data_IF_275106529003
#
_entry.id   IF_275106529003
#
_cell.length_a   1.000
_cell.length_b   1.000
_cell.length_c   1.000
_cell.angle_alpha   90.00
_cell.angle_beta   90.00
_cell.angle_gamma   90.00
#
_symmetry.space_group_name_H-M   'P 1'
#
loop_
_entity.id
_entity.type
_entity.pdbx_description
1 polymer ?
#
# COMPACT_ATOMS: atom_id res chain seq x y z
N UNK A 1 -16.43 -20.11 -9.09
CA UNK A 1 -17.76 -19.93 -8.94
C UNK A 1 -18.92 -19.81 -9.53
N UNK A 2 -18.82 -18.60 -10.21
CA UNK A 2 -19.66 -18.36 -11.12
C UNK A 2 -19.88 -19.30 -12.17
N UNK A 3 -18.71 -19.90 -12.97
CA UNK A 3 -18.52 -20.82 -13.91
C UNK A 3 -17.59 -21.92 -13.94
N UNK A 4 -17.75 -23.37 -13.90
CA UNK A 4 -16.90 -24.25 -14.07
C UNK A 4 -16.81 -25.55 -15.02
N UNK A 5 -16.12 -25.68 -15.94
CA UNK A 5 -15.95 -27.00 -16.73
C UNK A 5 -14.91 -28.55 -15.94
N UNK A 6 -15.48 -29.40 -15.51
CA UNK A 6 -14.89 -30.42 -14.86
C UNK A 6 -15.38 -31.63 -15.98
N UNK A 7 -14.99 -32.31 -16.72
CA UNK A 7 -14.87 -33.79 -17.78
C UNK A 7 -16.19 -33.43 -17.99
N UNK A 8 -16.27 -32.51 -18.95
CA UNK A 8 -17.40 -32.24 -20.34
C UNK A 8 -18.66 -31.91 -19.55
N UNK A 9 -19.02 -31.51 -17.76
CA UNK A 9 -19.91 -31.20 -17.81
C UNK A 9 -19.48 -29.33 -16.71
N UNK A 10 -20.38 -28.87 -17.35
CA UNK A 10 -20.33 -27.22 -16.71
C UNK A 10 -21.59 -27.20 -15.52
N UNK A 11 -20.34 -26.71 -14.80
CA UNK A 11 -21.13 -26.28 -13.12
C UNK A 11 -20.46 -24.78 -12.44
N UNK A 12 -21.81 -24.43 -11.43
CA UNK A 12 -21.67 -23.09 -11.08
C UNK A 12 -22.81 -22.64 -11.50
N UNK A 13 -22.67 -20.97 -10.27
CA UNK A 13 -24.02 -19.79 -10.27
C UNK A 13 -24.72 -20.00 -11.86
N UNK A 14 -23.63 -19.74 -13.17
CA UNK A 14 -24.63 -19.35 -13.97
C UNK A 14 -24.96 -19.87 -14.81
N UNK A 15 -25.06 -21.85 -14.28
CA UNK A 15 -25.53 -23.10 -15.15
C UNK A 15 -26.86 -23.10 -14.22
N UNK A 16 -27.20 -23.12 -12.79
CA UNK A 16 -27.92 -22.59 -12.09
C UNK A 16 -29.24 -21.99 -12.22
N UNK A 17 -28.50 -20.42 -12.74
CA UNK A 17 -29.12 -19.59 -13.31
C UNK A 17 -29.90 -19.74 -14.75
N UNK A 18 -29.12 -20.04 -15.52
CA UNK A 18 -29.73 -20.53 -17.19
C UNK A 18 -30.83 -21.78 -17.28
N UNK A 19 -31.08 -22.69 -16.20
CA UNK A 19 -31.68 -23.23 -16.53
C UNK A 19 -33.26 -22.27 -15.27
N UNK A 20 -33.26 -21.67 -14.09
CA UNK A 20 -34.27 -21.12 -13.99
C UNK A 20 -34.80 -20.00 -14.40
N UNK A 21 -33.79 -19.31 -15.75
CA UNK A 21 -34.14 -18.15 -16.64
C UNK A 21 -35.06 -19.33 -17.89
N UNK A 22 -34.62 -20.66 -18.14
CA UNK A 22 -34.96 -20.78 -19.37
C UNK A 22 -33.73 -20.52 -20.33
N UNK A 23 -32.56 -20.04 -20.20
CA UNK A 23 -31.61 -19.27 -21.02
C UNK A 23 -30.47 -20.85 -21.11
N UNK A 24 -30.54 -22.38 -21.28
CA UNK A 24 -29.87 -23.27 -21.04
C UNK A 24 -28.62 -23.15 -22.20
N UNK A 25 -28.87 -22.50 -23.51
CA UNK A 25 -28.06 -22.59 -24.54
C UNK A 25 -26.98 -21.20 -24.10
N UNK A 26 -26.87 -20.47 -23.41
CA UNK A 26 -25.99 -19.82 -22.63
C UNK A 26 -24.68 -19.99 -22.19
N UNK A 27 -25.19 -21.31 -21.82
CA UNK A 27 -24.20 -21.82 -21.27
C UNK A 27 -23.25 -22.36 -21.98
N UNK A 28 -23.31 -22.98 -23.46
CA UNK A 28 -22.64 -23.19 -23.97
C UNK A 28 -21.26 -21.95 -24.67
N UNK A 29 -22.33 -20.78 -24.80
CA UNK A 29 -21.48 -19.67 -25.21
C UNK A 29 -20.57 -19.10 -24.04
N UNK A 30 -21.56 -19.49 -22.28
CA UNK A 30 -19.91 -19.39 -21.53
C UNK A 30 -18.98 -20.24 -21.96
N UNK A 31 -18.90 -21.12 -22.20
CA UNK A 31 -17.57 -22.56 -22.16
C UNK A 31 -16.66 -21.42 -22.98
N UNK A 32 -17.21 -21.52 -24.56
CA UNK A 32 -16.23 -20.74 -25.17
C UNK A 32 -15.84 -19.49 -24.64
N UNK A 33 -16.72 -18.52 -24.29
CA UNK A 33 -15.76 -17.15 -23.72
C UNK A 33 -15.21 -17.55 -22.68
N UNK A 34 -15.26 -18.28 -21.54
CA UNK A 34 -14.53 -18.82 -20.54
C UNK A 34 -13.18 -19.25 -21.06
N UNK A 35 -13.11 -20.03 -22.25
CA UNK A 35 -11.63 -20.72 -22.82
C UNK A 35 -10.92 -19.83 -23.37
N UNK A 36 -11.71 -18.51 -24.16
CA UNK A 36 -11.13 -17.22 -24.70
C UNK A 36 -10.50 -16.23 -23.16
N UNK A 37 -11.12 -15.99 -22.54
CA UNK A 37 -10.44 -15.20 -21.49
C UNK A 37 -9.59 -16.11 -20.64
N UNK A 38 -9.37 -17.87 -20.60
CA UNK A 38 -8.26 -18.31 -19.93
C UNK A 38 -6.60 -17.96 -20.63
N UNK A 39 -7.32 -17.82 -21.94
CA UNK A 39 -6.07 -17.64 -23.21
C UNK A 39 -6.05 -16.32 -23.63
N UNK A 40 -6.41 -15.29 -23.22
CA UNK A 40 -6.40 -13.29 -23.19
C UNK A 40 -5.72 -13.33 -21.68
N UNK A 41 -5.70 -13.94 -20.98
CA UNK A 41 -5.28 -14.16 -19.49
C UNK A 41 -3.62 -14.33 -19.63
N UNK A 42 -3.34 -15.78 -20.07
CA UNK A 42 -1.81 -16.32 -20.41
C UNK A 42 -1.19 -15.54 -21.44
N UNK A 43 -1.96 -14.78 -22.36
CA UNK A 43 -1.53 -14.06 -23.35
C UNK A 43 -0.97 -12.85 -22.37
N UNK A 44 -1.58 -12.25 -21.74
CA UNK A 44 -1.27 -11.11 -20.96
C UNK A 44 -0.03 -11.41 -20.01
N UNK A 45 -0.27 -12.70 -19.24
CA UNK A 45 0.79 -12.95 -18.61
C UNK A 45 2.60 -12.83 -19.23
N UNK A 46 2.51 -13.59 -20.45
CA UNK A 46 3.58 -13.71 -21.20
C UNK A 46 4.28 -12.13 -21.58
N UNK A 47 3.05 -11.50 -22.25
CA UNK A 47 3.73 -10.07 -22.44
C UNK A 47 3.98 -9.40 -21.49
N UNK A 48 3.57 -9.39 -20.47
CA UNK A 48 3.61 -8.71 -18.60
C UNK A 48 5.32 -9.49 -18.62
N UNK A 49 5.45 -10.63 -18.39
CA UNK A 49 6.66 -11.02 -18.20
C UNK A 49 7.60 -10.71 -19.13
N UNK A 50 7.88 -10.61 -20.12
CA UNK A 50 8.67 -10.42 -21.42
C UNK A 50 9.29 -8.98 -21.02
N UNK A 51 7.81 -8.18 -20.87
CA UNK A 51 8.17 -6.37 -20.52
C UNK A 51 8.83 -6.49 -18.90
N UNK A 52 8.79 -6.90 -17.77
CA UNK A 52 8.92 -6.30 -16.82
C UNK A 52 10.34 -7.16 -15.88
N UNK A 53 10.65 -8.08 -16.94
CA UNK A 53 12.06 -8.91 -16.85
C UNK A 53 12.56 -8.96 -15.24
N UNK A 54 13.04 -8.05 -15.10
CA UNK A 54 14.17 -7.62 -13.89
C UNK A 54 13.82 -6.28 -13.07
N UNK A 55 13.12 -5.72 -13.35
CA UNK A 55 12.01 -4.97 -13.00
C UNK A 55 10.80 -5.44 -11.65
N UNK A 56 10.33 -4.59 -10.82
CA UNK A 56 9.70 -5.55 -9.99
C UNK A 56 8.48 -3.89 -9.93
N UNK A 57 8.67 -3.11 -10.59
CA UNK A 57 7.49 -1.92 -10.65
C UNK A 57 8.11 -1.24 -11.91
N UNK A 58 6.97 -0.89 -12.97
CA UNK A 58 6.96 -0.15 -14.24
C UNK A 58 5.61 0.47 -14.26
N UNK A 59 5.66 2.29 -14.36
CA UNK A 59 4.84 2.88 -14.58
C UNK A 59 4.52 2.63 -16.12
N UNK A 60 3.37 2.92 -16.53
CA UNK A 60 3.10 3.24 -17.97
C UNK A 60 2.95 4.89 -17.95
N UNK A 61 3.79 5.33 -18.92
CA UNK A 61 3.81 7.07 -19.01
C UNK A 61 4.09 6.78 -20.01
N UNK A 62 4.14 8.40 -20.85
CA UNK A 62 4.97 8.71 -22.31
C UNK A 62 6.26 7.75 -22.85
N UNK A 63 7.24 8.04 -21.87
CA UNK A 63 8.47 7.66 -21.87
C UNK A 63 8.25 6.09 -21.97
N UNK A 64 7.32 4.90 -21.50
CA UNK A 64 7.15 3.87 -21.24
C UNK A 64 5.90 2.95 -22.38
N UNK A 65 5.25 4.48 -22.72
CA UNK A 65 4.46 3.79 -23.89
C UNK A 65 4.83 2.64 -24.69
N UNK A 66 5.41 3.31 -25.12
CA UNK A 66 5.94 2.00 -26.66
C UNK A 66 6.35 0.86 -26.24
N UNK A 67 6.99 0.65 -25.13
CA UNK A 67 7.32 -0.83 -24.07
C UNK A 67 6.25 -1.62 -24.09
N UNK A 68 4.99 -0.92 -23.56
CA UNK A 68 3.81 -1.74 -23.27
C UNK A 68 2.76 -1.95 -24.10
N UNK A 69 3.34 -1.36 -25.40
CA UNK A 69 1.89 -1.66 -26.62
C UNK A 69 1.58 -3.37 -26.52
N UNK A 70 2.09 -4.28 -26.72
CA UNK A 70 1.85 -5.92 -26.38
C UNK A 70 0.96 -6.40 -25.37
N UNK A 71 1.18 -5.79 -24.06
CA UNK A 71 0.17 -5.56 -22.60
C UNK A 71 -0.92 -4.48 -23.39
N UNK A 72 -1.10 -3.85 -23.80
CA UNK A 72 -2.00 -2.48 -23.69
C UNK A 72 -3.01 -3.82 -24.74
N UNK A 73 -2.52 -4.08 -25.53
CA UNK A 73 -3.67 -5.25 -26.86
C UNK A 73 -3.17 -6.64 -25.97
N UNK A 74 -3.25 -6.78 -25.18
CA UNK A 74 -3.80 -8.02 -24.49
C UNK A 74 -4.40 -7.88 -23.53
N UNK A 75 -4.40 -6.52 -22.80
CA UNK A 75 -5.58 -5.56 -22.05
C UNK A 75 -6.57 -5.78 -22.87
N UNK A 76 -6.26 -5.09 -23.62
CA UNK A 76 -7.74 -5.32 -24.79
C UNK A 76 -8.64 -6.03 -25.14
N UNK A 77 -7.91 -6.93 -25.57
CA UNK A 77 -8.49 -8.76 -25.83
C UNK A 77 -9.15 -9.31 -24.68
N UNK A 78 -8.73 -9.32 -23.15
CA UNK A 78 -9.03 -9.98 -21.80
C UNK A 78 -10.50 -8.77 -21.55
N UNK A 79 -10.34 -7.60 -21.94
CA UNK A 79 -11.39 -6.65 -21.38
C UNK A 79 -12.92 -6.91 -22.37
N UNK A 80 -12.54 -6.84 -23.88
CA UNK A 80 -13.66 -7.69 -24.21
C UNK A 80 -14.03 -8.87 -24.19
N UNK A 81 -13.43 -10.22 -23.83
CA UNK A 81 -13.86 -10.89 -23.83
C UNK A 81 -14.34 -11.69 -22.60
N UNK A 82 -13.83 -10.52 -21.33
CA UNK A 82 -14.31 -10.48 -20.14
C UNK A 82 -15.73 -9.67 -19.98
N UNK A 83 -16.02 -8.81 -21.09
CA UNK A 83 -17.15 -7.76 -21.04
C UNK A 83 -18.34 -8.10 -21.69
N UNK A 84 -17.75 -9.02 -22.46
CA UNK A 84 -18.70 -10.61 -23.14
C UNK A 84 -19.59 -11.12 -22.13
N UNK A 85 -18.39 -11.70 -21.12
CA UNK A 85 -18.89 -12.78 -20.65
C UNK A 85 -19.75 -12.03 -19.49
N UNK A 86 -19.79 -11.03 -19.24
CA UNK A 86 -20.05 -9.95 -18.11
C UNK A 86 -21.73 -9.94 -18.64
N UNK A 87 -21.51 -9.22 -19.71
CA UNK A 87 -23.09 -9.47 -20.50
C UNK A 87 -23.94 -10.56 -20.78
N UNK A 88 -23.56 -11.69 -21.03
CA UNK A 88 -23.92 -12.90 -21.18
C UNK A 88 -24.50 -13.65 -19.78
N UNK A 89 -24.01 -13.06 -18.69
CA UNK A 89 -24.41 -13.40 -17.02
C UNK A 89 -25.46 -12.20 -16.97
N UNK A 90 -25.47 -10.96 -17.31
CA UNK A 90 -26.89 -10.27 -17.23
C UNK A 90 -28.29 -10.67 -17.38
N UNK A 91 -27.71 -11.09 -19.39
CA UNK A 91 -28.78 -11.56 -19.93
C UNK A 91 -29.53 -12.70 -19.31
N UNK A 92 -28.66 -13.39 -18.66
CA UNK A 92 -29.33 -14.91 -18.21
C UNK A 92 -30.10 -13.97 -16.71
N UNK A 93 -29.67 -13.84 -15.90
CA UNK A 93 -30.41 -12.91 -15.18
C UNK A 93 -31.58 -12.30 -15.16
N UNK A 94 -31.41 -11.71 -16.08
CA UNK A 94 -32.52 -10.77 -16.55
C UNK A 94 -34.46 -11.48 -17.11
N UNK A 95 -33.64 -12.38 -17.39
CA UNK A 95 -34.07 -13.72 -18.00
C UNK A 95 -35.23 -14.27 -17.26
N UNK A 96 -34.47 -14.22 -15.24
CA UNK A 96 -35.45 -14.92 -13.98
C UNK A 96 -36.44 -13.55 -13.82
N UNK A 97 -37.79 -14.50 -13.19
CA UNK A 97 -39.07 -14.01 -12.80
C UNK A 97 -38.67 -13.50 -11.67
N UNK A 98 -39.62 -12.70 -11.01
CA UNK A 98 -39.30 -12.01 -9.71
C UNK A 98 -39.40 -12.84 -8.59
N UNK A 99 -40.28 -14.01 -9.01
CA UNK A 99 -40.51 -14.70 -8.19
C UNK A 99 -39.20 -15.70 -7.35
N UNK A 100 -38.18 -16.02 -8.77
CA UNK A 100 -37.45 -16.75 -8.63
C UNK A 100 -35.91 -15.90 -7.96
N UNK A 101 -36.49 -14.78 -7.56
CA UNK A 101 -34.59 -14.37 -7.45
C UNK A 101 -34.55 -14.30 -6.00
N UNK A 102 -35.07 -14.98 -4.78
CA UNK A 102 -35.16 -15.42 -3.83
C UNK A 102 -33.69 -16.53 -3.76
N UNK A 103 -33.28 -17.51 -4.73
CA UNK A 103 -32.09 -18.43 -5.27
C UNK A 103 -30.83 -17.44 -4.79
N UNK A 104 -30.08 -18.24 -3.55
CA UNK A 104 -28.36 -18.10 -3.46
C UNK A 104 -27.72 -17.62 -4.58
N UNK A 105 -27.91 -18.43 -5.46
CA UNK A 105 -27.43 -18.49 -6.75
C UNK A 105 -27.19 -16.85 -7.66
N UNK A 106 -28.77 -16.12 -7.40
CA UNK A 106 -28.73 -14.72 -7.88
C UNK A 106 -28.06 -13.75 -7.11
N UNK A 107 -28.00 -13.84 -5.83
CA UNK A 107 -27.68 -13.02 -4.87
C UNK A 107 -25.89 -13.19 -5.10
N UNK A 108 -25.82 -13.53 -5.08
CA UNK A 108 -23.97 -14.60 -5.30
C UNK A 108 -23.38 -14.39 -6.52
N UNK A 109 -24.33 -14.79 -7.81
CA UNK A 109 -23.74 -14.15 -9.03
C UNK A 109 -23.72 -12.00 -8.99
N UNK A 110 -24.64 -11.71 -8.30
CA UNK A 110 -24.53 -10.27 -8.30
C UNK A 110 -23.32 -9.55 -7.90
N UNK A 111 -23.13 -9.96 -6.89
CA UNK A 111 -21.32 -9.76 -6.44
C UNK A 111 -20.38 -10.55 -7.14
N UNK A 112 -20.52 -11.52 -7.75
CA UNK A 112 -19.64 -11.77 -8.32
C UNK A 112 -19.22 -10.92 -10.05
N UNK A 113 -20.52 -10.61 -10.82
CA UNK A 113 -20.75 -9.49 -11.76
C UNK A 113 -20.15 -8.12 -11.21
N UNK A 114 -20.27 -7.76 -10.16
CA UNK A 114 -19.64 -6.68 -9.90
C UNK A 114 -18.68 -6.20 -9.33
N UNK A 115 -17.85 -7.72 -9.18
CA UNK A 115 -16.32 -7.47 -9.23
C UNK A 115 -15.60 -7.37 -10.70
N UNK A 116 -16.31 -8.60 -11.33
CA UNK A 116 -15.81 -8.64 -12.90
C UNK A 116 -16.47 -7.02 -14.08
N UNK A 117 -16.91 -6.34 -13.69
CA UNK A 117 -17.57 -5.45 -14.23
C UNK A 117 -16.34 -4.29 -13.53
N UNK A 118 -15.57 -4.57 -12.73
CA UNK A 118 -14.75 -3.44 -12.00
C UNK A 118 -13.38 -4.02 -12.49
N UNK A 119 -12.95 -5.18 -12.72
CA UNK A 119 -11.99 -5.55 -13.56
C UNK A 119 -12.18 -5.07 -15.00
N UNK A 120 -13.29 -5.40 -15.85
CA UNK A 120 -13.20 -4.64 -17.12
C UNK A 120 -13.13 -3.22 -16.98
N UNK A 121 -13.40 -2.64 -16.52
CA UNK A 121 -13.46 -0.97 -16.22
C UNK A 121 -12.54 -0.54 -15.99
N UNK A 122 -10.95 -1.88 -14.95
CA UNK A 122 -9.84 -1.22 -14.92
C UNK A 122 -9.32 -1.17 -16.25
N UNK A 123 -9.24 -2.75 -16.81
CA UNK A 123 -8.78 -3.02 -17.79
C UNK A 123 -8.88 -2.35 -19.18
N UNK A 124 -10.27 -1.32 -19.61
CA UNK A 124 -10.44 -0.41 -20.24
C UNK A 124 -10.17 1.00 -19.84
N UNK A 125 -9.72 1.19 -18.37
CA UNK A 125 -9.01 2.60 -18.42
C UNK A 125 -7.50 2.39 -18.59
N UNK A 126 -6.83 0.98 -18.41
CA UNK A 126 -5.16 0.74 -18.94
C UNK A 126 -5.40 0.64 -20.84
N UNK A 127 -6.09 0.48 -21.45
CA UNK A 127 -6.32 0.75 -22.77
C UNK A 127 -6.15 2.60 -23.40
N UNK A 128 -7.24 2.93 -22.57
CA UNK A 128 -7.30 4.41 -22.84
C UNK A 128 -6.37 5.68 -21.81
N UNK A 129 -4.96 4.42 -21.38
CA UNK A 129 -4.43 5.53 -20.45
C UNK A 129 -3.53 6.79 -20.67
N UNK A 130 -3.63 7.36 -21.76
CA UNK A 130 -3.13 8.48 -22.09
C UNK A 130 -4.71 9.78 -22.19
N UNK A 131 -5.84 9.14 -22.13
CA UNK A 131 -7.31 10.30 -21.85
C UNK A 131 -7.40 10.59 -20.72
N UNK A 132 -5.96 9.54 -19.66
CA UNK A 132 -6.87 9.52 -18.43
C UNK A 132 -5.75 10.36 -17.46
N UNK A 133 -5.55 11.41 -17.82
CA UNK A 133 -4.48 12.50 -17.27
C UNK A 133 -4.34 12.43 -15.84
N UNK A 134 -5.14 12.49 -15.03
CA UNK A 134 -5.51 12.34 -13.66
C UNK A 134 -4.77 10.93 -12.89
N UNK A 135 -5.36 10.20 -13.56
CA UNK A 135 -4.49 8.30 -13.17
C UNK A 135 -3.01 8.18 -13.72
N UNK A 136 -2.91 7.15 -12.32
CA UNK A 136 -1.45 6.63 -12.86
C UNK A 136 -1.92 5.44 -12.62
N UNK A 137 -1.03 4.95 -13.70
CA UNK A 137 -0.70 3.31 -14.09
C UNK A 137 0.49 2.34 -14.41
N UNK A 138 0.58 1.35 -13.49
CA UNK A 138 1.61 0.52 -13.28
C UNK A 138 1.55 -0.91 -13.04
N UNK A 139 2.18 -1.77 -13.06
CA UNK A 139 2.26 -3.01 -13.25
C UNK A 139 3.82 -3.09 -11.79
N UNK A 140 3.10 -3.90 -10.90
CA UNK A 140 4.11 -4.65 -10.28
C UNK A 140 4.05 -6.22 -9.85
N UNK A 141 5.54 -6.78 -10.19
CA UNK A 141 5.73 -8.02 -9.82
C UNK A 141 5.63 -8.47 -8.59
N UNK A 142 5.19 -9.47 -8.41
CA UNK A 142 4.98 -9.27 -6.72
C UNK A 142 5.18 -11.29 -6.49
N UNK A 143 5.71 -11.64 -5.54
CA UNK A 143 5.68 -13.34 -5.43
C UNK A 143 4.58 -13.76 -4.25
N UNK A 144 4.68 -14.93 -4.46
CA UNK A 144 3.03 -15.33 -3.22
C UNK A 144 4.16 -16.11 -2.36
N UNK A 145 3.61 -15.71 -0.86
CA UNK A 145 4.23 -16.10 0.60
C UNK A 145 4.59 -17.57 0.17
N UNK A 146 5.87 -18.34 0.87
CA UNK A 146 6.23 -19.48 0.77
C UNK A 146 4.99 -20.24 1.15
N UNK A 147 4.95 -21.63 1.05
CA UNK A 147 3.98 -22.61 1.15
C UNK A 147 2.42 -22.43 0.90
N UNK A 148 2.37 -21.17 -0.28
CA UNK A 148 0.82 -20.62 -0.53
C UNK A 148 0.70 -21.68 -2.33
N UNK A 149 2.06 -21.34 -2.91
CA UNK A 149 1.90 -21.40 -4.37
C UNK A 149 2.37 -23.20 -4.24
N UNK A 150 1.26 -24.02 -5.15
CA UNK A 150 1.26 -25.35 -5.66
C UNK A 150 2.74 -25.50 -6.18
N UNK A 151 3.12 -27.04 -5.69
CA UNK A 151 4.10 -27.81 -6.20
C UNK A 151 4.19 -27.66 -8.07
N UNK A 152 5.51 -27.18 -8.31
CA UNK A 152 5.40 -26.94 -9.90
C UNK A 152 4.26 -25.64 -10.81
N UNK A 153 3.80 -24.34 -9.66
CA UNK A 153 3.54 -23.28 -10.26
C UNK A 153 4.73 -22.25 -10.09
N UNK A 154 4.61 -21.63 -11.11
CA UNK A 154 5.12 -20.03 -10.75
C UNK A 154 4.52 -19.09 -9.36
N UNK A 155 5.68 -18.98 -8.68
CA UNK A 155 5.19 -18.06 -7.65
C UNK A 155 4.67 -16.75 -7.71
N UNK A 156 5.33 -16.25 -8.64
CA UNK A 156 5.20 -14.65 -9.19
C UNK A 156 4.34 -14.73 -9.97
N UNK A 157 3.75 -13.20 -9.83
CA UNK A 157 2.44 -12.76 -10.47
C UNK A 157 2.51 -11.66 -10.85
N UNK A 158 1.60 -10.77 -11.31
CA UNK A 158 1.40 -9.59 -12.07
C UNK A 158 0.59 -8.86 -11.26
N UNK A 159 0.67 -7.39 -10.37
CA UNK A 159 -0.68 -6.92 -10.12
C UNK A 159 -0.64 -5.30 -11.27
N UNK A 160 -1.73 -5.29 -11.53
CA UNK A 160 -2.08 -3.97 -12.44
C UNK A 160 -2.86 -3.21 -11.79
N UNK A 161 -2.72 -1.90 -11.63
CA UNK A 161 -2.91 -1.10 -10.51
C UNK A 161 -3.29 0.29 -11.51
N UNK A 162 -4.34 0.92 -11.21
CA UNK A 162 -4.63 2.25 -11.44
C UNK A 162 -4.77 3.16 -9.95
N UNK A 163 -4.31 4.12 -10.06
CA UNK A 163 -5.04 5.15 -9.41
C UNK A 163 -5.19 6.74 -9.51
N UNK A 164 -5.80 7.43 -8.17
CA UNK A 164 -5.58 8.82 -8.52
C UNK A 164 -4.68 9.45 -8.68
N UNK A 165 -4.26 10.68 -9.41
CA UNK A 165 -3.03 11.34 -9.01
C UNK A 165 -3.27 12.23 -8.03
N UNK A 166 -4.33 12.75 -7.73
CA UNK A 166 -4.89 13.64 -6.76
C UNK A 166 -6.40 13.20 -6.72
N UNK A 167 -6.59 13.10 -5.30
CA UNK A 167 -8.14 12.57 -4.73
C UNK A 167 -8.91 13.28 -4.07
N UNK A 168 -8.44 14.84 -4.67
CA UNK A 168 -8.89 15.61 -3.74
C UNK A 168 -10.29 16.30 -4.23
N UNK A 169 -10.43 16.23 -5.50
CA UNK A 169 -11.64 16.43 -6.30
C UNK A 169 -13.02 15.35 -5.75
N UNK A 170 -12.43 14.19 -5.79
CA UNK A 170 -13.08 12.74 -5.41
C UNK A 170 -13.49 12.85 -4.06
N UNK A 171 -12.64 13.37 -2.87
CA UNK A 171 -12.79 13.26 -1.66
C UNK A 171 -14.25 14.30 -1.21
N UNK A 172 -13.68 15.86 -1.90
CA UNK A 172 -14.70 17.05 -2.13
C UNK A 172 -16.14 16.43 -1.99
N UNK A 173 -16.28 15.44 -3.33
CA UNK A 173 -17.42 15.15 -4.28
C UNK A 173 -18.16 14.09 -3.12
N UNK A 174 -17.38 13.44 -3.06
CA UNK A 174 -17.75 11.65 -2.59
C UNK A 174 -17.95 11.95 -1.06
N UNK A 175 -17.54 13.07 -0.22
CA UNK A 175 -17.14 12.98 1.41
C UNK A 175 -17.96 14.49 1.54
N UNK A 176 -17.17 15.48 1.84
CA UNK A 176 -17.89 16.80 2.09
C UNK A 176 -18.87 17.88 1.62
N UNK A 177 -18.92 17.06 0.40
CA UNK A 177 -20.64 17.96 -0.10
C UNK A 177 -21.46 17.08 0.63
N UNK A 178 -21.73 15.53 0.45
CA UNK A 178 -22.41 14.72 0.72
C UNK A 178 -22.81 14.79 2.05
N UNK A 179 -21.63 15.02 2.96
CA UNK A 179 -22.33 14.96 4.45
C UNK A 179 -22.30 16.62 5.30
N UNK A 180 -23.27 16.08 6.41
CA UNK A 180 -23.14 17.46 6.61
C UNK A 180 -22.38 18.23 7.87
N UNK A 181 -21.40 17.44 8.52
CA UNK A 181 -20.81 17.24 8.90
C UNK A 181 -19.11 16.46 9.02
N UNK A 182 -18.11 17.06 9.14
CA UNK A 182 -16.78 15.86 9.29
C UNK A 182 -15.85 16.14 9.74
N UNK A 183 -15.76 15.72 10.76
CA UNK A 183 -14.90 15.69 11.89
C UNK A 183 -13.14 14.85 11.64
N UNK A 184 -12.39 15.50 11.14
CA UNK A 184 -11.24 14.69 10.70
C UNK A 184 -10.17 15.10 12.14
N UNK A 185 -9.60 13.96 12.77
CA UNK A 185 -8.80 14.16 14.17
C UNK A 185 -7.41 13.68 13.63
N UNK A 186 -6.30 13.83 14.06
CA UNK A 186 -4.92 12.96 13.99
C UNK A 186 -3.65 13.90 14.57
N UNK A 187 -2.86 13.71 15.28
CA UNK A 187 -1.57 14.03 15.67
C UNK A 187 -0.71 14.86 14.57
N UNK A 188 -1.09 14.33 13.50
CA UNK A 188 -0.30 14.78 12.13
C UNK A 188 -0.78 15.22 11.15
N UNK A 189 -2.09 16.15 11.26
CA UNK A 189 -2.74 16.58 10.25
C UNK A 189 -2.10 18.09 9.75
N UNK A 190 -1.41 18.80 10.90
CA UNK A 190 -0.75 19.93 10.74
C UNK A 190 1.13 19.80 10.57
N UNK A 191 1.18 20.10 9.24
CA UNK A 191 2.33 20.48 8.78
C UNK A 191 3.12 21.98 9.50
N UNK A 192 3.94 21.89 9.78
CA UNK A 192 4.91 23.04 10.21
C UNK A 192 3.97 24.04 11.46
N UNK A 193 3.05 25.48 11.02
CA UNK A 193 2.44 26.33 11.63
C UNK A 193 1.18 25.90 11.07
N UNK A 194 0.17 25.19 10.22
CA UNK A 194 -0.79 25.29 9.52
C UNK A 194 -1.03 23.86 9.36
N UNK A 195 -2.50 24.02 8.59
CA UNK A 195 -3.09 22.21 7.95
C UNK A 195 -3.20 22.59 5.98
N UNK A 196 -2.49 23.45 5.48
CA UNK A 196 -2.29 23.29 4.04
C UNK A 196 -1.92 22.50 3.59
N UNK A 197 -1.02 21.58 3.48
CA UNK A 197 -0.62 20.65 3.40
C UNK A 197 -2.22 19.62 3.12
N UNK A 198 -2.06 19.15 4.27
CA UNK A 198 -3.26 17.71 4.66
C UNK A 198 -4.76 18.74 3.47
N UNK A 199 -5.43 19.80 3.97
CA UNK A 199 -6.26 20.42 3.32
C UNK A 199 -6.56 19.93 1.95
N UNK A 200 -5.14 20.57 1.09
CA UNK A 200 -4.98 20.63 -0.33
C UNK A 200 -5.35 18.90 -0.44
N UNK A 201 -4.57 17.98 -0.26
CA UNK A 201 -4.41 16.48 -0.22
C UNK A 201 -5.99 16.21 -0.18
N UNK A 202 -6.71 16.74 0.65
CA UNK A 202 -8.08 15.91 1.20
C UNK A 202 -9.19 16.64 0.39
N UNK A 203 -8.92 17.35 -0.54
CA UNK A 203 -9.67 18.47 -0.82
C UNK A 203 -10.50 19.88 -0.01
N UNK A 204 -10.56 19.36 1.27
CA UNK A 204 -11.06 20.67 2.08
C UNK A 204 -10.67 22.19 1.45
N UNK A 205 -9.95 21.68 0.60
CA UNK A 205 -9.43 23.53 0.17
C UNK A 205 -10.50 23.78 -1.19
N UNK A 206 -11.64 23.29 -1.09
CA UNK A 206 -12.61 23.32 -2.24
C UNK A 206 -13.42 23.62 -1.59
N UNK A 207 -13.73 23.32 0.14
CA UNK A 207 -15.30 23.69 1.20
C UNK A 207 -15.18 25.23 1.32
N UNK A 208 -16.06 25.96 1.28
CA UNK A 208 -16.12 27.16 1.38
C UNK A 208 -15.82 27.28 3.30
N UNK A 209 -14.47 28.47 3.29
CA UNK A 209 -14.23 28.89 4.22
C UNK A 209 -14.79 28.75 5.66
N UNK A 210 -16.34 28.94 5.79
CA UNK A 210 -16.92 29.72 6.52
C UNK A 210 -17.84 28.17 7.02
N UNK A 211 -17.43 26.73 6.28
CA UNK A 211 -17.42 26.09 6.86
C UNK A 211 -16.40 25.12 7.49
N UNK A 212 -15.59 25.46 7.37
CA UNK A 212 -14.03 25.14 8.15
C UNK A 212 -13.59 25.50 9.43
N UNK A 213 -13.55 24.79 10.05
CA UNK A 213 -13.07 25.16 11.71
C UNK A 213 -12.07 24.37 11.88
N UNK A 214 -10.31 24.87 11.51
CA UNK A 214 -9.77 23.93 12.29
C UNK A 214 -9.26 24.64 13.33
N UNK A 215 -8.59 23.63 14.46
CA UNK A 215 -7.96 23.84 15.28
C UNK A 215 -6.85 22.69 16.12
N UNK A 216 -6.12 23.66 16.58
CA UNK A 216 -4.88 22.93 17.43
C UNK A 216 -4.77 22.95 18.30
N UNK A 217 -4.60 21.51 19.41
CA UNK A 217 -4.23 21.28 20.56
C UNK A 217 -3.69 21.39 21.21
N UNK A 218 -2.75 21.56 22.28
CA UNK A 218 -1.43 21.41 22.53
C UNK A 218 -0.98 19.97 23.14
N UNK A 219 -0.31 19.17 23.33
CA UNK A 219 -0.24 18.07 23.34
C UNK A 219 -0.04 18.16 25.07
N UNK A 220 -0.56 17.17 25.66
CA UNK A 220 -0.95 16.70 27.05
C UNK A 220 0.62 16.12 27.41
N UNK A 221 1.86 15.55 26.98
CA UNK A 221 3.27 15.56 26.90
C UNK A 221 4.03 16.53 27.36
N UNK A 222 4.87 16.15 28.26
CA UNK A 222 5.78 16.94 28.82
C UNK A 222 6.78 17.03 27.77
N UNK A 223 7.14 16.88 26.55
CA UNK A 223 8.16 16.88 25.38
C UNK A 223 9.27 17.40 25.94
N UNK A 224 9.65 18.27 26.06
CA UNK A 224 11.04 19.51 26.52
C UNK A 224 11.49 18.76 27.53
N UNK A 225 10.60 18.31 28.97
CA UNK A 225 11.29 17.29 30.10
C UNK A 225 11.69 16.46 29.70
N UNK A 226 10.77 15.42 29.32
CA UNK A 226 10.80 13.68 29.48
C UNK A 226 11.22 13.38 27.73
N UNK A 227 11.93 14.28 26.47
CA UNK A 227 12.51 13.69 25.58
C UNK A 227 13.71 14.73 25.11
N UNK A 228 14.76 13.56 25.51
CA UNK A 228 16.15 13.83 25.09
C UNK A 228 15.98 13.53 23.01
N UNK A 229 16.22 14.66 22.52
CA UNK A 229 16.15 14.62 20.87
C UNK A 229 17.55 14.73 20.50
N UNK A 230 18.78 13.92 19.76
CA UNK A 230 20.42 14.05 20.07
C UNK A 230 20.44 13.44 18.16
N UNK A 231 21.36 14.36 17.56
CA UNK A 231 21.67 14.07 16.22
C UNK A 231 23.35 13.56 16.86
N UNK A 232 23.73 12.83 16.41
CA UNK A 232 25.54 12.41 16.25
C UNK A 232 25.77 13.48 15.77
N UNK A 233 27.37 14.17 15.88
CA UNK A 233 27.63 15.47 15.39
C UNK A 233 29.41 14.55 14.39
N UNK A 234 29.26 13.05 14.98
CA UNK A 234 30.08 12.44 14.13
C UNK A 234 29.50 11.52 12.52
N UNK A 235 27.98 11.60 12.70
CA UNK A 235 27.33 11.02 11.68
C UNK A 235 28.14 11.24 10.14
N UNK A 236 27.82 10.22 9.66
CA UNK A 236 28.33 10.48 7.62
C UNK A 236 27.39 11.04 6.95
N UNK A 237 27.50 11.44 5.70
CA UNK A 237 26.14 11.33 4.91
C UNK A 237 25.28 10.17 4.70
N UNK A 238 24.65 10.35 4.70
CA UNK A 238 23.01 8.89 4.48
C UNK A 238 23.05 8.36 3.29
N UNK A 239 23.83 8.98 2.53
CA UNK A 239 24.22 8.60 0.89
C UNK A 239 25.94 8.21 0.73
N UNK A 240 26.63 8.49 1.71
CA UNK A 240 28.15 8.09 1.29
C UNK A 240 28.24 6.44 1.11
N UNK A 241 29.47 6.12 1.03
CA UNK A 241 29.55 4.79 1.01
C UNK A 241 29.87 4.27 2.62
N UNK A 242 30.30 4.93 3.41
CA UNK A 242 30.81 5.08 4.85
C UNK A 242 29.56 4.60 5.58
N UNK A 243 28.48 5.19 5.21
CA UNK A 243 27.28 5.03 6.19
C UNK A 243 26.85 4.14 6.58
N UNK A 244 27.01 2.95 5.50
CA UNK A 244 26.44 1.67 6.17
C UNK A 244 27.19 0.60 7.32
N UNK A 245 28.57 1.14 7.21
CA UNK A 245 29.88 1.07 8.24
C UNK A 245 29.29 1.42 9.52
N UNK A 246 29.16 2.77 9.53
CA UNK A 246 28.87 3.75 10.44
C UNK A 246 27.30 3.63 11.37
N UNK A 247 26.41 2.72 10.65
CA UNK A 247 25.12 2.91 11.11
C UNK A 247 25.68 1.02 12.14
N UNK A 248 26.24 0.26 11.38
CA UNK A 248 27.00 -1.35 12.63
C UNK A 248 27.47 -0.62 13.53
N UNK A 249 28.31 0.48 13.37
CA UNK A 249 29.05 0.75 14.38
C UNK A 249 28.26 1.90 16.21
N UNK A 250 27.20 2.06 15.53
CA UNK A 250 27.01 3.00 16.11
C UNK A 250 25.44 2.71 16.84
N UNK A 251 24.96 1.71 16.13
CA UNK A 251 23.76 1.33 16.27
C UNK A 251 23.98 0.10 17.87
N UNK A 252 25.17 -0.55 17.63
CA UNK A 252 25.35 -1.38 18.85
C UNK A 252 25.67 -1.00 20.00
N UNK A 253 26.42 0.21 20.25
CA UNK A 253 26.58 1.24 21.08
C UNK A 253 25.54 2.28 21.96
N UNK A 254 24.72 2.83 21.09
CA UNK A 254 23.29 3.32 21.60
C UNK A 254 22.45 2.47 22.40
N UNK A 255 22.49 1.12 21.54
CA UNK A 255 21.33 0.09 22.38
C UNK A 255 22.29 -0.24 23.61
N UNK A 256 23.48 -0.59 23.50
CA UNK A 256 23.93 -0.94 25.00
C UNK A 256 24.10 0.27 26.35
N UNK A 257 24.38 1.75 25.69
CA UNK A 257 23.60 2.87 26.41
C UNK A 257 22.38 2.85 27.06
N UNK A 258 21.32 2.41 26.58
CA UNK A 258 20.05 2.37 26.71
C UNK A 258 19.58 1.26 27.53
N UNK A 259 20.61 0.19 27.69
CA UNK A 259 20.27 -1.08 28.10
C UNK A 259 19.32 -1.80 27.48
N UNK A 260 18.78 -1.59 25.99
CA UNK A 260 18.07 -2.20 25.23
C UNK A 260 16.41 -1.00 25.22
N UNK A 261 15.76 -1.81 25.42
CA UNK A 261 14.63 -0.83 24.80
C UNK A 261 14.10 -0.07 24.43
N UNK A 262 14.81 -0.52 23.20
CA UNK A 262 15.23 0.27 21.87
C UNK A 262 14.11 0.13 20.42
N UNK A 263 13.78 0.75 19.46
CA UNK A 263 13.04 0.60 18.44
C UNK A 263 14.09 1.43 17.92
N UNK A 264 14.53 0.44 16.46
CA UNK A 264 15.02 1.22 15.49
C UNK A 264 14.76 1.30 14.31
N UNK A 265 14.18 2.02 13.72
CA UNK A 265 13.72 2.27 12.33
C UNK A 265 14.69 3.15 11.19
N UNK A 266 14.14 1.99 10.39
CA UNK A 266 14.63 1.86 8.82
C UNK A 266 13.67 2.19 7.32
N UNK A 267 14.36 2.89 6.65
CA UNK A 267 14.13 3.30 5.22
C UNK A 267 14.06 1.79 4.28
N UNK A 268 15.37 0.94 4.65
CA UNK A 268 15.31 -0.32 3.66
C UNK A 268 15.47 -1.37 4.47
N UNK A 269 15.00 -2.23 4.06
CA UNK A 269 15.34 -3.93 4.83
C UNK A 269 16.26 -4.31 4.48
N UNK A 270 17.02 -4.07 3.62
CA UNK A 270 18.88 -4.57 3.25
C UNK A 270 19.50 -4.03 4.79
N UNK A 271 19.36 -2.44 4.40
CA UNK A 271 19.76 -1.84 5.84
C UNK A 271 19.66 -2.22 7.20
N UNK A 272 18.65 -2.79 7.52
CA UNK A 272 18.00 -3.10 8.50
C UNK A 272 18.49 -4.87 8.79
N UNK A 273 18.53 -5.52 8.26
CA UNK A 273 19.31 -6.43 7.81
C UNK A 273 20.81 -6.73 8.34
N UNK A 274 21.51 -5.57 7.61
CA UNK A 274 22.64 -5.60 7.99
C UNK A 274 22.99 -5.01 9.30
N UNK A 275 22.53 -4.26 9.77
CA UNK A 275 22.45 -3.43 11.05
C UNK A 275 22.36 -4.40 11.99
N UNK A 276 20.84 -4.93 12.04
CA UNK A 276 20.76 -6.31 13.08
C UNK A 276 21.87 -7.58 13.34
N UNK A 277 22.04 -7.69 11.93
CA UNK A 277 23.15 -8.59 11.80
C UNK A 277 24.45 -8.11 12.60
N UNK A 278 24.70 -6.77 12.50
CA UNK A 278 25.73 -6.51 12.96
C UNK A 278 26.08 -6.07 14.36
N UNK A 279 24.59 -5.93 15.15
CA UNK A 279 23.89 -5.90 16.03
C UNK A 279 24.73 -6.80 17.20
N UNK A 280 23.79 -8.15 16.67
CA UNK A 280 23.78 -9.50 17.41
C UNK A 280 25.47 -10.22 17.42
N UNK A 281 26.52 -9.91 16.36
CA UNK A 281 27.30 -9.81 16.43
C UNK A 281 28.82 -8.99 17.63
N UNK A 282 28.20 -7.85 17.73
CA UNK A 282 28.71 -6.70 18.88
C UNK A 282 28.40 -7.11 19.99
N UNK A 283 27.12 -7.19 20.47
CA UNK A 283 26.43 -7.67 21.68
C UNK A 283 25.76 -9.05 22.19
N UNK A 284 27.39 -10.03 21.31
CA UNK A 284 26.93 -11.26 22.49
C UNK A 284 26.34 -11.77 23.38
N UNK A 285 26.40 -11.05 24.93
CA UNK A 285 26.67 -11.04 25.97
C UNK A 285 25.39 -9.46 26.65
N UNK A 286 24.55 -9.41 25.71
CA UNK A 286 22.97 -8.76 25.95
C UNK A 286 22.24 -9.44 26.61
N UNK A 287 21.74 -8.87 27.41
CA UNK A 287 20.64 -9.93 27.90
C UNK A 287 19.36 -10.00 27.25
N UNK A 288 18.91 -8.59 26.65
CA UNK A 288 17.73 -8.35 26.02
C UNK A 288 17.40 -9.09 24.73
N UNK A 289 16.28 -9.47 24.12
CA UNK A 289 15.80 -10.28 22.91
C UNK A 289 16.31 -8.96 21.56
N UNK A 290 17.12 -9.51 20.93
CA UNK A 290 17.06 -8.75 19.77
C UNK A 290 16.46 -9.06 18.45
N UNK A 291 15.40 -8.42 18.52
CA UNK A 291 14.30 -8.79 16.94
C UNK A 291 14.28 -7.61 16.18
N UNK A 292 14.09 -8.63 14.92
CA UNK A 292 13.72 -7.50 13.54
C UNK A 292 12.64 -7.57 12.89
N UNK A 293 11.63 -7.08 12.30
CA UNK A 293 10.60 -7.53 10.90
C UNK A 293 11.30 -8.54 10.54
N UNK A 294 10.08 -9.42 9.94
CA UNK A 294 10.22 -10.78 9.29
C UNK A 294 10.87 -11.89 10.15
N UNK A 295 10.84 -11.91 11.32
CA UNK A 295 11.37 -12.70 12.03
C UNK A 295 10.22 -13.75 12.64
N UNK A 296 8.99 -13.09 12.22
CA UNK A 296 7.72 -13.45 12.74
C UNK A 296 6.25 -12.52 12.61
N UNK A 297 4.95 -12.71 12.71
CA UNK A 297 4.51 -11.66 12.09
C UNK A 297 4.35 -10.45 13.12
N UNK A 298 3.73 -9.03 12.28
CA UNK A 298 4.42 -8.50 12.61
C UNK A 298 3.58 -7.91 14.15
N UNK A 299 2.41 -8.42 14.53
CA UNK A 299 1.33 -8.62 15.72
C UNK A 299 2.61 -8.73 17.13
N UNK A 300 3.11 -10.25 16.81
CA UNK A 300 3.48 -11.50 17.59
C UNK A 300 4.79 -10.65 18.04
N UNK A 301 5.73 -9.81 17.38
CA UNK A 301 6.59 -9.26 17.11
C UNK A 301 6.61 -8.21 18.42
N UNK A 302 5.61 -7.33 18.52
CA UNK A 302 5.29 -6.26 18.80
C UNK A 302 4.75 -6.43 20.53
N UNK A 303 3.91 -7.51 20.31
CA UNK A 303 3.19 -8.52 21.93
C UNK A 303 4.85 -8.62 22.42
N UNK A 304 5.70 -9.08 22.10
CA UNK A 304 7.78 -10.34 22.33
C UNK A 304 7.56 -8.38 22.58
N UNK A 305 7.92 -7.66 21.47
CA UNK A 305 8.65 -6.29 22.06
C UNK A 305 8.37 -5.41 23.81
N UNK A 306 7.08 -5.44 23.70
CA UNK A 306 6.07 -4.98 25.18
C UNK A 306 6.40 -5.73 26.20
N UNK A 307 6.31 -6.77 26.07
CA UNK A 307 6.43 -7.82 27.26
C UNK A 307 7.84 -8.05 28.14
N UNK A 308 9.12 -8.20 26.78
CA UNK A 308 9.88 -7.89 27.40
C UNK A 308 10.90 -6.54 27.58
N UNK A 309 11.01 -6.48 28.42
CA UNK A 309 12.13 -4.96 29.13
C UNK A 309 13.50 -5.07 28.48
N UNK A 310 14.19 -4.31 27.74
CA UNK A 310 15.81 -4.37 27.35
C UNK A 310 15.36 -4.84 25.99
N UNK A 311 14.24 -5.44 25.64
CA UNK A 311 14.39 -5.54 24.01
C UNK A 311 14.72 -4.34 23.31
N UNK A 312 14.93 -5.48 21.70
CA UNK A 312 15.12 -4.54 20.82
C UNK A 312 14.77 -4.77 19.63
N UNK A 313 13.73 -3.85 18.75
CA UNK A 313 13.30 -4.34 17.76
C UNK A 313 13.67 -3.37 16.85
N UNK A 314 13.93 -4.37 15.49
CA UNK A 314 14.34 -3.47 14.00
C UNK A 314 13.42 -3.48 13.08
N UNK A 315 12.57 -2.22 12.81
CA UNK A 315 12.01 -2.46 11.76
C UNK A 315 11.73 -1.53 10.69
N UNK A 316 11.08 -1.42 9.97
CA UNK A 316 10.39 -0.69 8.66
C UNK A 316 9.36 0.12 8.60
N UNK A 317 9.00 0.47 7.88
CA UNK A 317 7.57 1.71 7.28
C UNK A 317 6.20 0.79 8.28
N UNK A 318 6.29 -0.07 8.07
CA UNK A 318 4.66 -1.00 8.90
C UNK A 318 5.07 -0.20 10.40
N UNK A 319 6.29 -0.10 10.59
CA UNK A 319 5.89 -0.14 12.38
C UNK A 319 5.92 1.73 12.45
N UNK A 320 6.74 2.52 11.41
CA UNK A 320 6.57 4.03 11.72
C UNK A 320 4.74 4.37 12.15
N UNK A 321 3.93 3.23 11.54
CA UNK A 321 2.83 3.89 12.09
C UNK A 321 1.97 2.78 12.73
N UNK A 322 1.35 2.57 14.16
CA UNK A 322 0.48 2.24 14.51
C UNK A 322 1.09 0.80 15.80
N UNK A 323 2.10 1.11 15.96
CA UNK A 323 3.36 0.70 17.03
C UNK A 323 2.50 1.55 18.37
N UNK A 324 2.02 0.40 19.22
CA UNK A 324 1.43 1.43 20.35
C UNK A 324 2.49 0.48 21.66
N UNK A 325 3.75 1.16 22.32
CA UNK A 325 4.17 0.19 23.73
C UNK A 325 4.47 1.41 24.49
N UNK A 326 3.75 1.27 25.60
CA UNK A 326 3.28 2.51 26.90
C UNK A 326 5.18 2.03 27.93
N UNK A 327 5.13 2.69 28.34
CA UNK A 327 6.64 3.05 29.79
C UNK A 327 7.82 2.31 29.37
N UNK A 328 8.31 1.88 30.73
CA UNK A 328 9.44 1.05 30.20
C UNK A 328 10.46 -0.09 29.40
N UNK A 329 9.24 -0.31 28.33
CA UNK A 329 9.47 -1.16 26.91
C UNK A 329 10.12 -0.51 26.13
N UNK A 330 10.12 0.59 26.06
CA UNK A 330 10.38 1.87 25.05
C UNK A 330 10.71 2.89 25.61
N UNK A 331 12.39 3.16 25.64
CA UNK A 331 12.89 4.14 26.10
C UNK A 331 14.00 4.79 25.17
N UNK A 332 14.08 4.59 24.10
CA UNK A 332 14.60 4.94 22.76
C UNK A 332 14.20 4.64 21.63
N UNK A 333 14.63 5.33 20.71
CA UNK A 333 13.72 5.24 19.02
C UNK A 333 15.21 5.62 18.69
N UNK A 334 15.98 4.81 17.86
CA UNK A 334 16.36 5.14 16.71
C UNK A 334 16.10 5.54 15.16
N UNK A 335 16.15 6.84 14.83
CA UNK A 335 15.84 7.10 13.40
C UNK A 335 17.24 7.08 12.42
N UNK A 336 17.56 5.93 11.63
CA UNK A 336 18.55 5.53 11.01
C UNK A 336 18.56 6.29 9.86
N UNK A 337 17.52 7.05 9.48
CA UNK A 337 17.50 8.03 7.84
C UNK A 337 16.15 8.55 8.19
N UNK A 338 16.35 9.65 7.71
CA UNK A 338 14.93 10.43 7.42
C UNK A 338 13.69 9.59 6.52
N UNK A 339 12.58 9.55 7.14
CA UNK A 339 11.99 8.53 5.86
C UNK A 339 11.16 9.36 4.54
N UNK A 340 12.13 10.20 4.30
CA UNK A 340 11.80 10.32 2.76
C UNK A 340 11.10 8.84 1.64
N UNK A 341 10.13 9.18 0.76
CA UNK A 341 9.58 8.17 0.51
C UNK A 341 10.38 7.92 -0.89
N UNK A 342 10.30 6.60 -1.49
CA UNK A 342 11.48 6.02 -2.26
C UNK A 342 11.59 6.85 -3.61
N UNK A 343 11.97 7.17 -4.34
CA UNK A 343 12.26 7.99 -5.39
C UNK A 343 11.60 7.23 -6.66
N UNK A 344 11.34 5.95 -6.76
CA UNK A 344 10.53 5.29 -7.80
C UNK A 344 9.22 4.49 -7.35
N UNK A 345 8.73 5.20 -6.56
CA UNK A 345 7.28 4.82 -6.55
C UNK A 345 6.63 5.46 -7.29
N UNK A 346 5.56 4.76 -8.04
CA UNK A 346 4.93 5.11 -9.28
C UNK A 346 3.79 6.45 -9.27
N UNK A 347 3.55 6.62 -7.91
CA UNK A 347 2.36 7.53 -7.51
C UNK A 347 3.05 8.59 -7.22
N UNK A 348 4.76 8.69 -6.47
CA UNK A 348 4.83 9.89 -6.20
C UNK A 348 5.84 10.40 -6.98
N UNK A 349 6.45 9.76 -7.98
CA UNK A 349 7.10 10.29 -8.99
C UNK A 349 5.98 11.26 -10.09
N UNK A 350 4.87 10.33 -10.10
CA UNK A 350 4.00 11.07 -11.27
C UNK A 350 3.56 12.61 -10.52
N UNK A 351 3.57 12.75 -9.03
CA UNK A 351 3.00 13.67 -8.06
C UNK A 351 3.86 14.76 -8.42
N UNK A 352 5.63 14.26 -8.40
CA UNK A 352 6.79 15.11 -8.29
C UNK A 352 6.39 15.65 -9.53
N UNK A 353 6.46 15.64 -10.73
CA UNK A 353 5.97 15.64 -11.96
C UNK A 353 4.97 16.38 -12.53
N UNK A 354 4.06 16.40 -11.49
CA UNK A 354 2.74 17.22 -12.14
C UNK A 354 3.29 18.36 -10.86
N UNK A 355 3.79 18.50 -9.93
CA UNK A 355 4.52 19.71 -9.42
C UNK A 355 5.04 20.69 -9.82
N UNK A 356 6.54 19.81 -10.79
CA UNK A 356 7.71 20.71 -11.38
C UNK A 356 6.70 21.02 -12.58
N UNK A 357 6.35 20.09 -13.45
CA UNK A 357 5.24 20.79 -14.62
C UNK A 357 4.36 22.38 -14.61
N UNK A 358 3.67 22.25 -13.08
CA UNK A 358 3.28 23.44 -12.93
C UNK A 358 4.46 24.57 -12.27
N UNK A 359 5.48 24.57 -12.60
CA UNK A 359 6.84 25.51 -11.87
C UNK A 359 6.92 25.35 -10.35
N UNK A 360 6.30 24.24 -9.32
CA UNK A 360 6.65 24.21 -8.07
C UNK A 360 7.78 23.19 -7.98
N UNK A 361 8.01 23.05 -6.90
CA UNK A 361 9.05 22.08 -6.45
C UNK A 361 8.68 20.96 -5.75
N UNK A 362 8.66 19.74 -5.99
CA UNK A 362 8.48 18.72 -5.55
C UNK A 362 8.78 18.53 -4.18
N UNK A 363 10.11 18.82 -3.94
CA UNK A 363 11.35 18.22 -2.70
C UNK A 363 10.32 19.05 -1.27
N UNK A 364 9.76 20.20 -1.76
CA UNK A 364 9.43 21.23 -0.45
C UNK A 364 8.00 21.32 -0.85
N UNK A 365 7.15 21.09 -1.82
CA UNK A 365 5.79 20.68 -1.52
C UNK A 365 5.13 19.22 -1.36
N UNK A 366 6.01 17.86 -1.45
CA UNK A 366 5.62 16.90 -1.52
C UNK A 366 6.89 15.93 -0.91
N UNK A 367 7.55 16.22 -1.08
CA UNK A 367 8.85 15.18 -0.11
C UNK A 367 8.99 15.19 1.32
N UNK A 368 9.19 16.56 1.57
CA UNK A 368 9.72 17.74 2.87
C UNK A 368 8.02 17.21 3.96
N UNK A 369 6.81 17.24 3.38
CA UNK A 369 6.00 17.19 4.45
C UNK A 369 5.40 16.09 4.53
N UNK A 370 5.84 15.23 3.72
CA UNK A 370 5.37 13.61 3.93
C UNK A 370 6.71 13.12 4.86
N UNK A 371 7.42 13.63 4.97
CA UNK A 371 8.77 13.06 5.69
C UNK A 371 8.52 13.68 6.99
N UNK A 372 8.08 14.41 7.11
CA UNK A 372 7.97 15.29 8.30
C UNK A 372 6.25 14.86 8.99
N UNK A 373 6.06 14.35 8.48
CA UNK A 373 4.54 13.74 8.91
C UNK A 373 4.94 12.39 9.25
N UNK A 374 5.67 11.36 8.53
CA UNK A 374 6.24 10.32 8.60
C UNK A 374 7.62 10.01 10.50
N UNK A 375 8.07 11.50 10.14
CA UNK A 375 9.02 11.14 11.01
C UNK A 375 8.09 11.70 12.69
N UNK A 376 7.07 12.36 12.32
CA UNK A 376 6.47 12.67 13.80
C UNK A 376 6.24 11.54 13.97
N UNK A 377 5.31 11.01 12.94
CA UNK A 377 5.08 9.82 13.61
C UNK A 377 5.45 8.11 14.28
N UNK A 378 7.08 8.75 13.97
CA UNK A 378 8.03 8.02 14.82
C UNK A 378 7.87 7.91 16.22
N UNK A 379 8.74 9.73 16.18
CA UNK A 379 8.74 10.09 17.10
C UNK A 379 7.72 9.92 18.34
N UNK A 380 6.89 9.99 18.13
CA UNK A 380 5.41 10.24 18.55
C UNK A 380 5.66 8.15 19.30
N UNK A 381 6.13 7.57 19.07
CA UNK A 381 6.18 6.23 19.63
C UNK A 381 6.59 6.37 20.90
N UNK A 382 7.82 7.43 21.25
CA UNK A 382 8.42 7.40 22.34
C UNK A 382 7.70 7.76 23.97
N UNK A 383 7.09 8.88 23.96
CA UNK A 383 6.04 9.43 24.97
C UNK A 383 4.70 9.22 24.82
N UNK A 384 4.24 8.32 25.59
CA UNK A 384 2.61 8.02 25.75
C UNK A 384 2.04 8.63 26.90
N UNK A 385 2.30 8.53 27.99
CA UNK A 385 1.95 9.08 29.01
C UNK A 385 2.92 9.86 29.64
N UNK A 386 2.37 10.99 30.81
CA UNK A 386 3.12 11.85 31.05
C UNK A 386 4.25 11.83 31.57
N UNK A 387 4.61 10.04 32.35
CA UNK A 387 5.73 10.48 32.61
C UNK A 387 6.78 9.20 32.00
N UNK A 388 6.36 9.09 31.07
CA UNK A 388 7.33 8.14 30.05
C UNK A 388 8.85 9.29 29.78
N UNK A 389 9.73 8.65 29.59
CA UNK A 389 10.55 9.39 29.54
C UNK A 389 11.66 8.94 28.35
N UNK A 390 12.69 9.79 27.82
CA UNK A 390 13.63 8.28 26.49
C UNK A 390 14.31 9.55 25.47
N UNK A 391 14.88 8.76 25.08
CA UNK A 391 15.64 9.50 23.64
C UNK A 391 15.47 9.29 22.26
N UNK A 392 15.84 10.11 21.26
CA UNK A 392 15.36 9.67 19.91
C UNK A 392 16.78 10.36 19.20
#
# INVERSE_FOLDING_TARGET
>A
QMYRTRKNSASGHLCTLAIVSSNEEKVSDAYELVSKIKNDILNLEIATQDLIQNNYTLRLCEQTARDFGPILVSIGELANSLGSFCELVRIVMEGINDDDKDIPAFFESKIILRRLDAFVILLKNFAIWDEKKNDVFWIMKKRLPPGIAKDGTNPEFYVYTQTPLDISSLMNQGVFEEMKTVICTSATLRTGTNFNYWMRRTGVSFVERERVISCDFPSPFPYEKNMLFAVPNDAVMADSFEFQQYIQMAIPRLIEAANGSTLVLFTSYDSLKSAHAATCASLKGFSGRIMKQGDDDNGKLLEAFKQEKESVLFATDSFWQGVDVPGDSLRQVIIVKLPFTVPNDPVFVARSEAIEKKGGNAFMELSVPEAVIKFRQGIGRLIRKSDDKGVV
#
